data_IF_508009552720
#
_entry.id   IF_508009552720
#
_cell.length_a   1.000
_cell.length_b   1.000
_cell.length_c   1.000
_cell.angle_alpha   90.00
_cell.angle_beta   90.00
_cell.angle_gamma   90.00
#
_symmetry.space_group_name_H-M   'P 1'
#
loop_
_entity.id
_entity.type
_entity.pdbx_description
1 polymer ?
#
# COMPACT_ATOMS: atom_id res chain seq x y z
N UNK A 1 20.05 11.47 7.53
CA UNK A 1 19.75 12.09 6.06
C UNK A 1 18.35 12.78 6.45
N UNK A 2 17.71 13.75 5.47
CA UNK A 2 16.40 14.27 5.98
C UNK A 2 15.23 13.50 5.58
N UNK A 3 14.40 13.32 6.84
CA UNK A 3 13.06 12.62 6.83
C UNK A 3 11.98 13.20 6.83
N UNK A 4 10.90 13.27 6.09
CA UNK A 4 9.63 13.53 6.11
C UNK A 4 8.49 12.45 6.80
N UNK A 5 7.62 13.49 8.02
CA UNK A 5 7.13 12.49 8.21
C UNK A 5 5.64 12.39 7.59
N UNK A 6 5.03 10.61 7.67
CA UNK A 6 4.04 10.23 6.35
C UNK A 6 2.83 9.84 7.70
N UNK A 7 1.52 9.51 7.01
CA UNK A 7 0.80 9.03 8.04
C UNK A 7 -0.32 8.05 7.19
N UNK A 8 -0.58 7.10 7.68
CA UNK A 8 -1.60 6.35 6.98
C UNK A 8 -2.82 6.53 6.80
N UNK A 9 -3.17 6.72 5.51
CA UNK A 9 -4.32 7.69 5.14
C UNK A 9 -5.44 6.75 4.47
N UNK A 10 -4.98 5.85 3.76
CA UNK A 10 -5.84 4.50 2.95
C UNK A 10 -5.00 2.96 2.78
N UNK A 11 -6.60 2.06 2.89
CA UNK A 11 -6.05 0.91 2.68
C UNK A 11 -6.60 0.45 1.29
N UNK A 12 -6.32 0.15 0.08
CA UNK A 12 -6.88 -0.06 -0.96
C UNK A 12 -6.65 -1.47 -1.24
N UNK A 13 -7.53 -1.77 -0.98
CA UNK A 13 -7.54 -3.33 -2.06
C UNK A 13 -7.06 -2.96 -3.95
N UNK A 14 -5.90 -4.33 -4.28
CA UNK A 14 -5.38 -4.55 -5.62
C UNK A 14 -6.24 -5.08 -6.03
N UNK A 15 -7.25 -5.08 -7.76
CA UNK A 15 -8.02 -6.06 -8.33
C UNK A 15 -8.11 -7.25 -8.15
N UNK A 16 -6.71 -7.71 -8.37
CA UNK A 16 -6.19 -9.42 -8.16
C UNK A 16 -5.69 -9.79 -7.28
N UNK A 17 -6.31 -10.78 -6.49
CA UNK A 17 -5.91 -11.77 -5.21
C UNK A 17 -5.98 -11.09 -4.04
N UNK A 18 -5.55 -11.35 -3.25
CA UNK A 18 -5.09 -10.96 -1.79
C UNK A 18 -4.33 -9.81 -1.05
N UNK A 19 -4.24 -9.46 -2.28
CA UNK A 19 -2.88 -7.69 -1.66
C UNK A 19 -3.60 -6.80 -1.66
N UNK A 20 -3.27 -5.81 -0.80
CA UNK A 20 -3.18 -4.38 -0.19
C UNK A 20 -2.31 -3.49 -0.69
N UNK A 21 -2.62 -2.46 -0.88
CA UNK A 21 -2.04 -1.52 -0.81
C UNK A 21 -2.25 -0.52 0.26
N UNK A 22 -1.00 -0.27 1.51
CA UNK A 22 -1.37 0.72 2.43
C UNK A 22 -0.56 1.88 1.99
N UNK A 23 -1.53 3.01 1.97
CA UNK A 23 -1.11 4.29 1.13
C UNK A 23 -0.32 5.48 2.56
N UNK A 24 0.70 6.06 2.85
CA UNK A 24 0.86 6.56 3.63
C UNK A 24 1.33 8.24 2.96
N UNK A 25 1.02 8.91 3.40
CA UNK A 25 0.29 10.26 2.81
C UNK A 25 1.84 11.37 3.24
N UNK A 26 2.29 12.09 2.24
CA UNK A 26 3.08 13.16 2.82
C UNK A 26 2.51 14.46 2.70
N UNK A 27 2.27 14.98 4.03
CA UNK A 27 1.74 16.12 3.96
C UNK A 27 2.02 17.37 3.24
N UNK A 28 3.46 17.72 2.88
CA UNK A 28 4.11 18.54 2.58
C UNK A 28 3.91 19.02 1.29
N UNK A 29 3.43 17.90 -0.02
CA UNK A 29 2.79 18.18 -1.04
C UNK A 29 1.65 17.07 -1.95
N UNK A 30 1.45 16.28 -0.52
CA UNK A 30 -0.05 15.74 -0.73
C UNK A 30 0.24 14.17 -1.80
N UNK A 31 1.40 14.12 -2.10
CA UNK A 31 1.88 12.16 -2.09
C UNK A 31 1.78 11.34 -1.58
N UNK A 32 1.97 10.55 -1.64
CA UNK A 32 1.69 8.97 -1.19
C UNK A 32 2.58 8.04 -1.56
N UNK A 33 3.33 7.35 -0.68
CA UNK A 33 3.60 6.10 -0.26
C UNK A 33 3.18 4.34 -0.60
N UNK A 34 2.80 4.15 -1.70
CA UNK A 34 2.41 2.90 -1.61
C UNK A 34 3.12 2.01 -0.69
N UNK A 35 2.55 1.00 -0.21
CA UNK A 35 3.13 -0.42 0.75
C UNK A 35 2.24 -1.38 0.02
N UNK A 36 2.89 -2.22 -0.42
CA UNK A 36 1.98 -3.55 -0.91
C UNK A 36 2.14 -4.18 0.60
N UNK A 37 1.09 -4.57 0.97
CA UNK A 37 0.69 -5.84 2.52
C UNK A 37 -0.44 -6.95 1.74
N UNK A 38 -0.01 -7.76 3.06
CA UNK A 38 -1.64 -8.80 2.65
C UNK A 38 -2.48 -8.68 3.56
N UNK A 39 -3.17 -9.31 3.83
CA UNK A 39 -4.59 -9.59 4.46
C UNK A 39 -4.10 -9.75 5.79
N UNK A 40 -3.48 -10.15 6.23
CA UNK A 40 -3.03 -10.47 8.16
C UNK A 40 -2.64 -9.07 8.47
N UNK A 41 -1.96 -8.33 7.88
CA UNK A 41 -1.23 -7.19 7.71
C UNK A 41 -2.30 -6.07 8.05
N UNK A 42 -3.27 -5.90 6.61
CA UNK A 42 -4.59 -5.13 6.79
C UNK A 42 -5.45 -5.28 8.23
N UNK A 43 -5.86 -6.57 8.73
CA UNK A 43 -6.41 -6.40 9.70
C UNK A 43 -5.42 -6.17 11.04
N UNK A 44 -4.59 -6.16 10.98
CA UNK A 44 -3.75 -5.87 12.46
C UNK A 44 -3.16 -4.15 12.13
N UNK A 45 -3.38 -3.30 11.03
CA UNK A 45 -3.62 -1.93 10.99
C UNK A 45 -4.51 -1.65 10.87
N UNK A 46 -5.81 -2.20 10.60
CA UNK A 46 -7.29 -1.64 10.79
C UNK A 46 -7.51 -1.66 12.31
N UNK A 47 -7.24 -2.83 13.20
CA UNK A 47 -7.60 -2.59 14.21
C UNK A 47 -6.57 -1.48 14.93
N UNK A 48 -5.33 -1.36 14.78
CA UNK A 48 -4.55 -0.28 14.99
C UNK A 48 -5.47 1.41 14.76
N UNK A 49 -5.74 1.55 13.78
CA UNK A 49 -6.61 2.95 13.12
C UNK A 49 -7.56 3.16 13.82
N UNK A 50 -8.40 2.44 14.41
CA UNK A 50 -9.70 2.33 14.74
C UNK A 50 -9.71 2.04 16.08
N UNK A 51 -8.49 1.76 16.80
CA UNK A 51 -8.18 2.01 17.89
C UNK A 51 -9.02 0.91 18.99
N UNK A 52 -9.58 -0.02 18.00
CA UNK A 52 -10.32 -1.58 18.64
C UNK A 52 -9.28 -2.39 19.25
N UNK A 53 -10.17 -2.56 20.77
CA UNK A 53 -9.28 -3.29 21.59
C UNK A 53 -10.01 -5.11 21.54
N UNK A 54 -9.09 -5.68 21.67
CA UNK A 54 -9.54 -7.65 21.19
C UNK A 54 -9.71 -7.66 22.61
N UNK A 55 -10.64 -8.83 22.99
CA UNK A 55 -10.74 -9.99 24.41
C UNK A 55 -9.01 -10.25 24.24
N UNK A 56 -8.58 -10.60 23.67
CA UNK A 56 -7.02 -11.42 24.02
C UNK A 56 -6.15 -10.39 22.89
N UNK A 57 -4.67 -9.83 23.95
CA UNK A 57 -4.17 -9.27 22.98
C UNK A 57 -3.62 -9.65 21.36
N UNK A 58 -3.54 -9.31 20.35
CA UNK A 58 -2.89 -9.93 19.02
C UNK A 58 -1.43 -9.59 19.01
N UNK A 59 -0.67 -10.16 18.04
CA UNK A 59 0.97 -9.83 18.40
C UNK A 59 1.60 -8.26 18.57
N UNK A 60 1.15 -7.34 17.68
CA UNK A 60 1.42 -6.10 17.67
C UNK A 60 1.06 -5.42 18.79
N UNK A 61 -0.03 -5.95 19.55
CA UNK A 61 -0.57 -5.49 20.80
C UNK A 61 0.03 -6.39 22.08
N UNK A 62 0.67 -7.31 22.28
CA UNK A 62 1.43 -8.14 22.88
C UNK A 62 3.20 -7.68 23.07
N UNK A 63 3.55 -7.38 21.90
CA UNK A 63 4.48 -6.74 21.35
C UNK A 63 4.72 -5.51 22.31
N UNK A 64 3.70 -3.92 22.10
CA UNK A 64 3.46 -3.36 22.97
C UNK A 64 3.43 -3.57 24.53
N UNK A 65 2.77 -4.51 24.53
CA UNK A 65 2.44 -4.91 25.87
C UNK A 65 4.13 -5.34 26.76
N UNK A 66 4.62 -5.92 26.38
CA UNK A 66 6.30 -6.34 26.54
C UNK A 66 7.01 -5.02 27.05
N UNK A 67 7.27 -4.36 25.58
CA UNK A 67 8.21 -2.71 25.52
C UNK A 67 7.50 -2.32 26.87
N UNK A 68 6.12 -2.57 27.62
CA UNK A 68 5.91 -0.99 28.19
C UNK A 68 6.20 -1.65 29.67
N UNK A 69 5.91 -3.06 29.87
CA UNK A 69 6.59 -3.99 31.20
C UNK A 69 7.91 -3.80 31.44
N UNK A 70 8.77 -3.60 30.82
CA UNK A 70 10.01 -4.06 30.25
C UNK A 70 10.55 -2.00 30.07
N UNK A 71 9.94 -1.34 30.41
CA UNK A 71 9.85 0.19 30.09
C UNK A 71 10.73 0.98 29.14
N UNK A 72 9.95 0.04 27.78
CA UNK A 72 10.61 0.34 26.52
C UNK A 72 9.88 1.47 26.21
N UNK A 73 10.14 2.48 25.37
CA UNK A 73 9.26 2.96 24.48
C UNK A 73 9.63 3.41 22.93
N UNK A 74 8.86 3.46 22.09
CA UNK A 74 9.07 3.51 20.75
C UNK A 74 8.85 4.94 20.65
N UNK A 75 10.06 5.61 20.02
CA UNK A 75 9.92 6.75 19.78
C UNK A 75 9.66 7.27 18.95
N UNK A 76 10.27 6.72 17.43
CA UNK A 76 9.62 6.70 15.78
C UNK A 76 9.88 5.66 15.26
N UNK A 77 9.83 5.58 14.19
CA UNK A 77 9.47 4.52 12.87
C UNK A 77 9.83 5.13 11.96
N UNK A 78 11.19 4.83 11.13
CA UNK A 78 11.67 5.27 9.87
C UNK A 78 11.68 4.15 9.08
N UNK A 79 11.26 4.26 7.72
CA UNK A 79 11.14 4.19 5.97
C UNK A 79 11.99 4.68 5.45
N UNK A 80 13.38 3.49 5.62
CA UNK A 80 15.21 4.13 5.57
C UNK A 80 15.42 4.11 4.15
N UNK A 81 14.95 3.13 3.78
CA UNK A 81 14.97 2.70 1.88
C UNK A 81 14.21 1.74 1.81
N UNK A 82 14.19 1.93 -0.14
CA UNK A 82 13.28 0.97 -0.82
C UNK A 82 14.43 0.13 -1.57
N UNK A 83 14.51 -0.98 -2.07
CA UNK A 83 15.25 -2.00 -2.72
C UNK A 83 14.72 -3.26 -3.18
N UNK A 84 15.15 -3.60 -4.91
CA UNK A 84 14.15 -4.50 -5.21
C UNK A 84 12.82 -4.80 -5.10
N UNK A 85 12.24 -3.83 -4.65
CA UNK A 85 10.19 -4.19 -4.54
C UNK A 85 10.09 -3.96 -2.74
N UNK A 86 11.29 -4.06 -1.85
CA UNK A 86 10.83 -4.14 -0.52
C UNK A 86 11.79 -2.90 -0.20
N UNK A 87 10.36 -2.71 1.29
CA UNK A 87 10.71 -1.49 2.04
C UNK A 87 11.33 -2.09 2.89
N UNK A 88 12.62 -1.01 3.72
CA UNK A 88 12.80 -1.61 5.02
C UNK A 88 12.70 -0.71 6.02
N UNK A 89 12.39 -0.58 7.23
CA UNK A 89 11.56 0.60 8.01
C UNK A 89 12.76 -0.11 9.65
N UNK A 90 12.91 0.32 10.04
CA UNK A 90 13.76 1.07 11.37
C UNK A 90 12.72 0.88 12.96
N UNK A 91 12.72 0.15 13.62
CA UNK A 91 11.73 1.04 14.85
C UNK A 91 12.93 1.63 15.95
N UNK A 92 13.10 3.04 16.38
CA UNK A 92 13.82 3.29 17.29
C UNK A 92 13.26 3.01 18.75
N UNK A 93 13.99 2.40 19.09
CA UNK A 93 13.10 1.94 20.46
C UNK A 93 14.21 2.28 21.52
N UNK A 94 13.72 3.07 22.92
CA UNK A 94 14.76 3.50 24.09
C UNK A 94 14.44 3.08 25.28
N UNK A 95 14.86 2.64 26.04
CA UNK A 95 14.86 2.34 27.60
C UNK A 95 15.32 3.23 28.45
N UNK A 96 15.13 4.81 28.07
CA UNK A 96 14.97 6.03 28.62
C UNK A 96 16.71 6.66 28.97
N UNK A 97 17.74 5.84 28.86
CA UNK A 97 19.10 5.51 28.65
C UNK A 97 19.61 5.82 27.79
N UNK A 98 19.16 4.66 26.66
CA UNK A 98 19.79 4.44 25.23
C UNK A 98 18.52 4.33 24.06
N UNK A 99 18.79 4.60 23.08
CA UNK A 99 18.27 4.25 21.77
C UNK A 99 18.76 2.83 21.25
N UNK A 100 18.34 2.10 20.70
CA UNK A 100 18.15 0.89 19.87
C UNK A 100 17.61 1.21 18.55
N UNK A 101 17.98 0.97 17.52
CA UNK A 101 17.36 0.83 16.23
C UNK A 101 17.18 -0.94 15.95
N UNK A 102 15.91 -1.28 15.49
CA UNK A 102 15.44 -2.46 15.46
C UNK A 102 15.05 -2.70 13.94
N UNK A 103 15.36 -3.33 13.24
CA UNK A 103 15.34 -3.77 12.08
C UNK A 103 13.87 -4.40 11.77
N UNK A 104 12.65 -3.96 11.10
CA UNK A 104 11.51 -4.00 10.91
C UNK A 104 11.18 -4.25 9.78
N UNK A 105 10.12 -5.15 8.98
CA UNK A 105 8.78 -5.01 8.08
C UNK A 105 7.98 -3.70 8.38
N UNK A 106 8.03 -3.03 7.31
CA UNK A 106 7.11 -1.78 7.27
C UNK A 106 5.57 -1.78 7.54
N UNK A 107 4.77 -3.07 7.22
CA UNK A 107 3.81 -3.12 7.63
C UNK A 107 3.71 -3.58 9.48
N UNK A 108 4.96 -4.00 9.82
CA UNK A 108 4.96 -4.14 11.39
C UNK A 108 5.24 -3.08 12.44
N UNK A 109 6.34 -2.64 11.64
CA UNK A 109 6.35 -1.11 12.11
C UNK A 109 5.62 0.26 12.30
N UNK A 110 4.74 0.54 10.80
CA UNK A 110 3.33 0.87 11.14
C UNK A 110 2.65 0.58 12.04
N UNK A 111 2.21 -0.55 11.95
CA UNK A 111 1.10 -0.69 13.17
C UNK A 111 1.86 -0.52 14.70
N UNK A 112 3.18 -0.71 14.72
CA UNK A 112 3.52 -0.52 15.90
C UNK A 112 3.19 1.07 16.67
N UNK A 113 4.01 1.65 15.67
CA UNK A 113 3.94 2.70 15.58
C UNK A 113 2.79 3.69 15.95
N UNK A 114 1.10 3.41 15.31
CA UNK A 114 -0.13 3.45 15.51
C UNK A 114 -0.70 3.00 17.00
N UNK A 115 -0.11 1.49 17.29
CA UNK A 115 -0.90 1.04 18.69
C UNK A 115 -0.03 2.39 19.47
N UNK A 116 1.48 2.56 19.17
CA UNK A 116 2.18 3.87 20.58
C UNK A 116 2.38 5.26 20.30
N UNK A 117 1.13 5.35 19.12
CA UNK A 117 0.76 6.69 18.52
C UNK A 117 2.37 7.48 18.81
N UNK A 118 3.62 6.64 17.84
CA UNK A 118 4.64 7.11 17.64
C UNK A 118 4.67 7.65 16.11
N UNK A 119 5.55 9.01 15.72
CA UNK A 119 5.61 9.25 14.28
C UNK A 119 6.32 8.39 13.62
N UNK A 120 6.10 8.21 12.57
CA UNK A 120 6.18 7.82 10.65
C UNK A 120 7.27 8.66 10.12
N UNK A 121 8.29 8.66 9.95
CA UNK A 121 9.26 9.02 8.91
C UNK A 121 9.92 8.27 7.65
N UNK A 122 9.27 8.81 6.73
CA UNK A 122 10.34 8.32 5.37
C UNK A 122 11.58 9.34 4.93
N UNK A 123 12.51 8.59 4.47
CA UNK A 123 13.86 9.21 4.17
C UNK A 123 13.19 9.94 2.55
N UNK A 124 13.99 11.00 2.41
CA UNK A 124 14.20 11.30 1.06
C UNK A 124 14.43 10.42 -0.11
N UNK A 125 14.78 9.15 -0.39
CA UNK A 125 15.48 8.37 -1.27
C UNK A 125 13.87 7.85 -1.23
N UNK A 126 13.24 7.51 0.33
CA UNK A 126 11.89 6.66 -0.31
C UNK A 126 10.88 7.50 -1.14
N UNK A 127 10.69 9.03 -0.66
CA UNK A 127 9.89 9.57 -1.29
C UNK A 127 10.26 9.59 -3.12
N UNK A 128 11.18 10.07 -3.32
CA UNK A 128 11.80 10.43 -4.65
C UNK A 128 11.85 9.34 -5.30
N UNK A 129 11.97 7.93 -5.02
CA UNK A 129 11.86 6.75 -5.46
C UNK A 129 10.43 6.34 -5.98
N UNK A 130 9.34 6.12 -4.48
CA UNK A 130 8.00 5.77 -4.60
C UNK A 130 7.07 6.49 -4.40
N UNK A 131 6.47 7.80 -4.41
CA UNK A 131 5.85 8.85 -3.86
C UNK A 131 5.20 8.86 -5.37
N UNK A 132 4.15 8.79 -4.97
CA UNK A 132 2.95 8.86 -6.12
C UNK A 132 1.99 9.97 -6.17
N UNK A 133 1.34 10.41 -7.33
CA UNK A 133 0.47 11.61 -6.68
C UNK A 133 -0.94 10.34 -6.57
N UNK A 134 -2.03 11.31 -5.67
CA UNK A 134 -3.10 10.65 -5.13
C UNK A 134 -4.33 10.35 -6.78
N UNK A 135 -3.85 11.24 -7.61
CA UNK A 135 -4.51 10.88 -8.55
C UNK A 135 -4.51 9.83 -9.96
N UNK A 136 -3.12 9.01 -9.56
CA UNK A 136 -2.38 8.06 -10.23
C UNK A 136 -2.93 6.83 -9.96
N UNK A 137 -3.39 7.09 -8.97
CA UNK A 137 -4.46 5.83 -7.81
C UNK A 137 -5.51 5.95 -8.16
N UNK A 138 -6.31 6.70 -8.38
CA UNK A 138 -7.65 6.70 -9.01
C UNK A 138 -8.00 6.85 -10.20
N UNK A 139 -6.77 6.62 -11.00
CA UNK A 139 -6.87 6.59 -12.22
C UNK A 139 -6.78 4.94 -12.75
N UNK A 140 -6.11 4.37 -11.73
CA UNK A 140 -6.11 2.76 -11.96
C UNK A 140 -7.49 1.87 -12.13
N UNK A 141 -8.54 2.61 -11.22
CA UNK A 141 -9.87 2.08 -11.14
C UNK A 141 -10.77 2.55 -12.32
N UNK A 142 -10.34 4.08 -12.67
CA UNK A 142 -10.85 4.38 -13.83
C UNK A 142 -10.55 4.22 -15.09
N UNK A 143 -9.12 3.25 -15.39
CA UNK A 143 -8.45 2.60 -16.49
C UNK A 143 -9.51 1.03 -16.65
N UNK A 144 -9.63 0.73 -15.03
CA UNK A 144 -9.90 -0.80 -15.70
C UNK A 144 -11.74 -0.66 -16.24
N UNK A 145 -12.55 0.39 -15.31
CA UNK A 145 -13.88 0.72 -16.08
C UNK A 145 -13.83 1.57 -18.00
N UNK A 146 -12.85 2.15 -18.13
CA UNK A 146 -12.79 2.44 -19.34
C UNK A 146 -11.89 1.11 -19.91
N UNK A 147 -11.11 0.68 -19.50
CA UNK A 147 -10.70 -0.35 -20.08
C UNK A 147 -12.27 -1.90 -20.32
N UNK A 148 -12.61 -1.90 -19.71
CA UNK A 148 -14.14 -2.53 -19.79
C UNK A 148 -15.35 -1.97 -20.42
N UNK A 149 -15.27 -0.98 -20.48
CA UNK A 149 -16.50 -0.15 -21.40
C UNK A 149 -15.62 -0.22 -22.72
N UNK A 150 -14.38 -0.15 -23.13
CA UNK A 150 -13.30 -0.40 -24.62
C UNK A 150 -13.49 -1.71 -24.79
N UNK A 151 -13.54 -2.82 -23.85
CA UNK A 151 -13.83 -4.21 -24.16
C UNK A 151 -14.88 -4.81 -24.49
N UNK A 152 -16.14 -3.89 -24.21
CA UNK A 152 -17.56 -4.12 -24.31
C UNK A 152 -18.24 -3.60 -25.64
N UNK A 153 -17.44 -2.60 -25.46
CA UNK A 153 -17.38 -1.50 -27.40
C UNK A 153 -16.92 -2.42 -28.45
N UNK A 154 -15.93 -2.73 -28.40
CA UNK A 154 -14.87 -4.17 -29.19
C UNK A 154 -15.85 -5.62 -29.48
N UNK A 155 -16.21 -6.01 -28.42
CA UNK A 155 -16.67 -6.99 -28.38
C UNK A 155 -18.24 -6.95 -29.03
N UNK A 156 -19.15 -5.60 -29.06
CA UNK A 156 -19.90 -5.46 -29.85
C UNK A 156 -19.53 -5.07 -31.03
N UNK A 157 -18.30 -4.70 -31.28
CA UNK A 157 -18.22 -4.21 -32.89
C UNK A 157 -17.85 -5.87 -33.37
N UNK A 158 -16.93 -6.44 -33.05
CA UNK A 158 -17.33 -7.52 -33.43
C UNK A 158 -18.32 -8.40 -34.04
N UNK A 159 -19.04 -8.97 -32.86
CA UNK A 159 -20.06 -9.61 -32.95
C UNK A 159 -21.25 -8.81 -34.44
N UNK A 160 -20.88 -7.38 -34.72
CA UNK A 160 -21.29 -6.94 -35.49
C UNK A 160 -21.03 -6.76 -37.00
N UNK A 161 -19.83 -7.24 -36.76
CA UNK A 161 -18.61 -7.52 -38.13
C UNK A 161 -19.01 -8.98 -38.48
N UNK A 162 -19.20 -9.74 -37.42
CA UNK A 162 -19.46 -11.30 -37.67
C UNK A 162 -20.59 -11.23 -38.35
N UNK A 163 -21.89 -11.12 -37.89
CA UNK A 163 -23.09 -10.83 -38.44
C UNK A 163 -23.08 -10.00 -39.86
N UNK A 164 -22.20 -9.50 -40.00
CA UNK A 164 -22.31 -8.75 -41.70
C UNK A 164 -20.81 -9.63 -42.59
N UNK A 165 -20.79 -10.93 -41.94
CA UNK A 165 -19.47 -11.55 -42.55
C UNK A 165 -18.47 -11.17 -42.82
N UNK A 166 -17.62 -10.03 -42.25
CA UNK A 166 -16.61 -8.68 -42.27
C UNK A 166 -15.60 -9.50 -41.50
N UNK A 167 -15.03 -10.85 -42.17
CA UNK A 167 -14.16 -11.44 -40.99
C UNK A 167 -12.59 -11.12 -41.30
N UNK A 168 -12.57 -9.75 -42.44
CA UNK A 168 -11.25 -9.12 -41.92
C UNK A 168 -11.09 -7.96 -40.99
N UNK A 169 -12.09 -7.64 -40.77
CA UNK A 169 -12.48 -6.28 -39.64
C UNK A 169 -12.73 -7.13 -38.48
N UNK A 170 -13.27 -8.23 -38.46
CA UNK A 170 -13.42 -8.74 -37.29
C UNK A 170 -12.25 -9.78 -36.64
N UNK A 171 -10.80 -9.90 -37.37
CA UNK A 171 -9.83 -10.73 -37.03
C UNK A 171 -8.78 -8.98 -36.53
N UNK A 172 -9.25 -7.73 -37.06
CA UNK A 172 -8.27 -7.45 -36.27
C UNK A 172 -8.68 -6.53 -34.96
N UNK A 173 -10.34 -6.40 -34.86
CA UNK A 173 -10.96 -6.36 -33.21
C UNK A 173 -10.54 -7.47 -32.44
N UNK A 174 -10.51 -8.62 -32.51
CA UNK A 174 -9.96 -9.97 -31.69
C UNK A 174 -8.88 -9.77 -31.55
N UNK A 175 -7.65 -9.50 -32.34
CA UNK A 175 -6.40 -9.10 -32.33
C UNK A 175 -5.93 -7.94 -31.16
N UNK A 176 -7.03 -6.65 -31.01
CA UNK A 176 -7.17 -5.46 -30.39
C UNK A 176 -7.78 -5.70 -28.78
N UNK A 177 -8.85 -6.96 -28.77
CA UNK A 177 -9.43 -7.47 -27.36
C UNK A 177 -8.24 -8.48 -26.52
N UNK A 178 -7.27 -9.02 -27.45
CA UNK A 178 -6.51 -9.87 -26.89
C UNK A 178 -5.56 -9.02 -26.26
N UNK A 179 -5.09 -7.97 -27.35
CA UNK A 179 -3.94 -6.90 -26.85
C UNK A 179 -4.37 -6.31 -25.05
N UNK A 180 -5.54 -5.90 -24.97
CA UNK A 180 -6.03 -5.17 -23.73
C UNK A 180 -6.07 -6.15 -23.13
N UNK A 181 -6.92 -7.56 -22.88
CA UNK A 181 -7.19 -9.15 -22.00
C UNK A 181 -5.24 -9.58 -21.61
N UNK A 182 -4.65 -9.19 -21.94
CA UNK A 182 -2.92 -9.43 -21.57
C UNK A 182 -2.26 -8.29 -21.65
N UNK A 183 -2.91 -7.44 -21.31
CA UNK A 183 -1.60 -5.82 -20.76
C UNK A 183 -2.52 -5.73 -19.04
#
# INVERSE_FOLDING_TARGET
MPSTEVFPSEIRKVSEGDTCLLLLNIPADGREIPVVIGEKEVEAILLALQAIDTERPMTHKLMCNIMHEYGLTLKEVSIDRFAEGIYYSTLKVSDGFNDKHIDSRTSDAVTLALLNHSPIYASQQVIDETAIEPLMLASGGEMEQANEAKLSQLEERLQECLEKEDYEQAAELQAQIERIKNA
#
